data_IF_298635267341
#
_entry.id   IF_298635267341
#
_cell.length_a   1.000
_cell.length_b   1.000
_cell.length_c   1.000
_cell.angle_alpha   90.00
_cell.angle_beta   90.00
_cell.angle_gamma   90.00
#
_symmetry.space_group_name_H-M   'P 1'
#
loop_
_entity.id
_entity.type
_entity.pdbx_description
1 polymer ?
#
# COMPACT_ATOMS: atom_id res chain seq x y z
N UNK A 1 -45.97 15.15 15.76
CA UNK A 1 -45.33 15.82 14.90
C UNK A 1 -44.59 15.77 14.09
N UNK A 2 -45.36 15.51 12.17
CA UNK A 2 -44.56 14.98 11.26
C UNK A 2 -43.37 16.45 10.70
N UNK A 3 -42.27 16.04 10.11
CA UNK A 3 -40.81 16.53 10.17
C UNK A 3 -41.35 17.33 9.03
N UNK A 4 -41.83 18.47 8.68
CA UNK A 4 -41.39 19.52 7.60
C UNK A 4 -40.41 19.50 6.93
N UNK A 5 -39.00 19.34 7.29
CA UNK A 5 -37.78 18.99 6.82
C UNK A 5 -37.31 18.19 6.00
N UNK A 6 -38.30 16.47 6.10
CA UNK A 6 -38.13 15.86 5.01
C UNK A 6 -36.78 15.02 5.57
N UNK A 7 -36.11 15.75 7.20
CA UNK A 7 -35.36 14.87 7.56
C UNK A 7 -35.96 13.67 8.49
N UNK A 8 -35.43 12.60 8.44
CA UNK A 8 -36.15 11.00 9.15
C UNK A 8 -34.87 10.93 10.65
N UNK A 9 -35.29 11.82 11.48
CA UNK A 9 -35.04 11.82 13.42
C UNK A 9 -34.64 10.27 13.51
N UNK A 10 -33.36 10.42 13.38
CA UNK A 10 -32.30 9.41 13.34
C UNK A 10 -32.15 9.56 15.30
N UNK A 11 -32.48 8.19 15.62
CA UNK A 11 -31.91 8.18 17.51
C UNK A 11 -30.86 7.32 17.20
N UNK A 12 -30.11 7.92 17.45
CA UNK A 12 -28.19 6.78 17.45
C UNK A 12 -28.11 6.02 18.80
N UNK A 13 -28.48 4.87 19.33
CA UNK A 13 -28.25 4.33 20.29
C UNK A 13 -27.32 4.20 21.33
N UNK A 14 -26.29 4.69 20.22
CA UNK A 14 -25.06 5.10 20.67
C UNK A 14 -24.63 6.26 21.97
N UNK A 15 -25.97 7.21 21.69
CA UNK A 15 -25.86 8.35 22.61
C UNK A 15 -26.34 8.23 23.85
N UNK A 16 -27.14 7.06 24.03
CA UNK A 16 -27.52 6.53 25.15
C UNK A 16 -27.08 5.99 25.95
N UNK A 17 -26.14 5.53 25.29
CA UNK A 17 -25.00 4.35 26.71
C UNK A 17 -24.23 5.02 27.65
N UNK A 18 -24.42 4.80 28.65
CA UNK A 18 -23.66 5.23 29.80
C UNK A 18 -22.06 4.71 29.75
N UNK A 19 -21.37 5.86 29.10
CA UNK A 19 -19.79 5.79 29.55
C UNK A 19 -19.10 5.31 28.18
N UNK A 20 -19.83 5.24 27.19
CA UNK A 20 -19.66 5.45 25.30
C UNK A 20 -19.30 6.48 24.85
N UNK A 21 -18.21 7.21 24.85
CA UNK A 21 -18.33 8.23 24.14
C UNK A 21 -18.17 7.98 22.83
N UNK A 22 -18.57 8.54 22.09
CA UNK A 22 -18.55 8.44 20.48
C UNK A 22 -17.07 8.49 19.70
N UNK A 23 -16.50 9.60 19.95
CA UNK A 23 -15.49 9.97 19.76
C UNK A 23 -14.11 9.23 19.88
N UNK A 24 -14.61 7.93 21.08
CA UNK A 24 -13.57 6.65 21.02
C UNK A 24 -13.64 5.43 20.76
N UNK A 25 -14.75 5.51 19.31
CA UNK A 25 -15.22 4.18 19.33
C UNK A 25 -14.23 4.07 17.37
N UNK A 26 -14.39 5.38 16.82
CA UNK A 26 -13.09 4.87 15.71
C UNK A 26 -11.66 4.27 16.17
N UNK A 27 -11.59 3.64 15.97
CA UNK A 27 -9.84 2.77 16.05
C UNK A 27 -9.45 2.59 14.64
N UNK A 28 -8.19 3.34 14.68
CA UNK A 28 -7.30 3.39 13.25
C UNK A 28 -7.19 1.67 13.02
N UNK A 29 -7.40 1.84 11.88
CA UNK A 29 -7.25 0.54 11.25
C UNK A 29 -5.88 0.34 10.50
N UNK A 30 -4.87 -0.70 10.93
CA UNK A 30 -3.39 -0.92 10.62
C UNK A 30 -4.06 -1.23 8.63
N UNK A 31 -4.58 -1.63 8.75
CA UNK A 31 -4.67 -1.99 6.68
C UNK A 31 -5.48 -1.22 5.76
N UNK A 32 -6.13 -0.20 6.04
CA UNK A 32 -6.84 0.22 5.23
C UNK A 32 -6.52 1.79 5.54
N UNK A 33 -5.91 2.35 6.52
CA UNK A 33 -5.59 3.92 7.19
C UNK A 33 -3.81 3.09 6.74
N UNK A 34 -2.91 2.21 6.86
CA UNK A 34 -1.72 2.51 6.95
C UNK A 34 -1.37 1.64 5.58
N UNK A 35 -1.76 0.72 5.28
CA UNK A 35 -1.45 -0.50 4.35
C UNK A 35 -1.92 -0.03 3.14
N UNK A 36 -2.79 -0.54 2.49
CA UNK A 36 -3.53 0.02 1.63
C UNK A 36 -4.39 1.13 1.74
N UNK A 37 -4.01 1.98 2.52
CA UNK A 37 -3.42 3.57 2.59
C UNK A 37 -2.76 4.07 2.45
N UNK A 38 -1.75 4.92 3.18
CA UNK A 38 -0.71 5.79 3.22
C UNK A 38 0.41 4.78 2.99
N UNK A 39 0.86 3.89 2.98
CA UNK A 39 1.77 2.96 1.85
C UNK A 39 1.40 2.86 0.69
N UNK A 40 0.05 2.53 0.06
CA UNK A 40 0.11 3.05 -1.43
C UNK A 40 0.03 3.91 -1.80
N UNK A 41 -0.14 4.95 -0.65
CA UNK A 41 0.37 6.69 -1.03
C UNK A 41 1.69 6.64 -1.87
N UNK A 42 2.12 6.57 -0.93
CA UNK A 42 3.71 6.96 -0.51
C UNK A 42 4.53 5.86 -2.27
N UNK A 43 3.64 4.47 -1.92
CA UNK A 43 4.70 3.92 -3.07
C UNK A 43 4.14 4.63 -4.44
N UNK A 44 2.95 5.26 -4.69
CA UNK A 44 2.45 5.56 -5.49
C UNK A 44 3.03 7.14 -6.11
N UNK A 45 3.52 7.98 -4.89
CA UNK A 45 3.44 9.18 -4.97
C UNK A 45 5.64 9.26 -5.40
N UNK A 46 6.55 7.96 -5.01
CA UNK A 46 7.52 7.87 -5.36
C UNK A 46 8.18 7.18 -6.71
N UNK A 47 6.68 6.43 -7.53
CA UNK A 47 7.14 6.16 -8.36
C UNK A 47 6.76 6.90 -9.56
N UNK A 48 5.95 8.95 -9.40
CA UNK A 48 5.74 9.43 -9.92
C UNK A 48 7.28 9.97 -9.96
N UNK A 49 7.54 10.54 -8.66
CA UNK A 49 8.67 11.07 -8.35
C UNK A 49 10.28 10.21 -9.81
N UNK A 50 10.04 9.31 -9.43
CA UNK A 50 11.03 8.14 -9.66
C UNK A 50 10.92 8.05 -11.35
N UNK A 51 9.91 8.59 -11.49
CA UNK A 51 9.41 8.48 -13.61
C UNK A 51 10.13 10.00 -13.77
N UNK A 52 9.73 11.11 -13.08
CA UNK A 52 10.51 12.66 -13.45
C UNK A 52 11.42 12.46 -13.64
N UNK A 53 12.48 11.87 -12.70
CA UNK A 53 14.22 11.52 -13.00
C UNK A 53 14.63 10.25 -13.10
N UNK A 54 13.75 9.57 -14.23
CA UNK A 54 14.43 8.94 -15.26
C UNK A 54 14.78 7.48 -14.28
N UNK A 55 14.46 7.29 -12.97
CA UNK A 55 14.87 6.44 -12.59
C UNK A 55 14.34 4.62 -12.02
N UNK A 56 12.59 5.15 -12.55
CA UNK A 56 11.42 4.28 -12.19
C UNK A 56 11.97 2.58 -13.06
N UNK A 57 12.91 2.75 -13.88
CA UNK A 57 13.53 1.10 -14.22
C UNK A 57 14.21 0.56 -14.03
N UNK A 58 14.48 1.10 -13.80
CA UNK A 58 16.33 1.12 -12.19
C UNK A 58 15.53 0.48 -11.29
N UNK A 59 14.53 0.97 -10.82
CA UNK A 59 13.78 0.85 -9.21
C UNK A 59 13.05 -0.21 -9.79
N UNK A 60 12.04 -0.48 -10.85
CA UNK A 60 11.73 -1.81 -11.44
C UNK A 60 12.45 -3.32 -11.34
N UNK A 61 14.03 -3.11 -11.89
CA UNK A 61 14.63 -4.14 -11.74
C UNK A 61 15.14 -4.40 -10.76
N UNK A 62 15.49 -3.31 -9.46
CA UNK A 62 15.84 -3.60 -8.50
C UNK A 62 14.78 -4.42 -7.70
N UNK A 63 13.66 -4.02 -7.90
CA UNK A 63 12.30 -4.59 -7.19
C UNK A 63 11.92 -6.03 -7.35
N UNK A 64 12.47 -6.61 -8.56
CA UNK A 64 12.79 -7.87 -9.08
C UNK A 64 13.69 -8.63 -8.66
N UNK A 65 14.92 -8.29 -8.11
CA UNK A 65 15.99 -8.96 -7.84
C UNK A 65 16.30 -9.64 -6.56
N UNK A 66 15.20 -9.15 -5.36
CA UNK A 66 15.14 -9.36 -3.87
C UNK A 66 15.08 -10.64 -4.12
N UNK A 67 16.25 -12.06 -3.33
CA UNK A 67 16.06 -12.97 -2.94
C UNK A 67 15.07 -13.41 -2.29
N UNK A 68 14.58 -14.79 -2.24
CA UNK A 68 13.85 -15.12 -1.50
C UNK A 68 14.14 -15.70 0.16
N UNK A 69 13.81 -14.76 1.10
CA UNK A 69 14.25 -15.66 2.00
C UNK A 69 12.50 -15.86 3.31
N UNK A 70 13.16 -16.28 4.13
CA UNK A 70 11.78 -16.87 5.00
C UNK A 70 11.03 -16.09 5.67
N UNK A 71 9.31 -16.17 5.07
CA UNK A 71 8.65 -15.29 5.44
C UNK A 71 8.31 -13.96 4.76
N UNK A 72 9.45 -14.24 3.59
CA UNK A 72 9.20 -13.05 2.68
C UNK A 72 8.41 -13.26 1.68
N UNK A 73 7.82 -12.44 0.67
CA UNK A 73 7.07 -12.68 -0.28
C UNK A 73 8.15 -11.93 -1.39
N UNK A 74 8.18 -12.57 -2.65
CA UNK A 74 8.83 -12.20 -3.45
C UNK A 74 8.09 -11.13 -4.50
N UNK A 75 8.50 -10.08 -5.16
CA UNK A 75 7.42 -9.13 -5.83
C UNK A 75 7.98 -10.16 -7.24
N UNK A 76 7.03 -10.61 -7.94
CA UNK A 76 7.14 -11.63 -9.28
C UNK A 76 6.53 -10.63 -10.44
N UNK A 77 6.05 -9.36 -9.85
CA UNK A 77 5.26 -8.64 -10.88
C UNK A 77 6.64 -6.95 -11.02
N UNK A 78 6.42 -6.22 -11.27
CA UNK A 78 7.12 -5.21 -11.48
C UNK A 78 6.27 -4.29 -10.44
N UNK A 79 6.42 -3.11 -9.93
CA UNK A 79 5.61 -2.19 -9.23
C UNK A 79 4.50 -1.64 -9.48
N UNK A 80 4.66 -1.39 -11.17
CA UNK A 80 3.45 -0.66 -11.35
C UNK A 80 2.51 -2.03 -11.90
N UNK A 81 2.67 -2.89 -12.26
CA UNK A 81 2.21 -4.17 -13.08
C UNK A 81 0.72 -4.51 -11.73
N UNK A 82 1.06 -4.05 -10.80
CA UNK A 82 0.39 -4.52 -9.72
C UNK A 82 -0.71 -4.03 -9.29
N UNK A 83 -2.01 -4.18 -9.59
CA UNK A 83 -3.16 -3.26 -9.69
C UNK A 83 -3.96 -3.42 -8.36
N UNK A 84 -3.71 -4.50 -7.56
CA UNK A 84 -4.16 -4.55 -6.35
C UNK A 84 -3.28 -5.87 -5.16
N UNK A 85 -2.60 -4.98 -4.62
CA UNK A 85 -2.05 -6.05 -2.94
C UNK A 85 -2.85 -6.43 -1.85
N UNK A 86 -2.14 -7.32 -1.28
CA UNK A 86 -2.47 -7.87 -0.25
C UNK A 86 -1.74 -7.32 0.98
N UNK A 87 -2.19 -7.35 1.95
CA UNK A 87 -2.22 -7.31 3.76
C UNK A 87 -0.76 -7.65 3.56
N UNK A 88 -0.44 -9.13 3.25
CA UNK A 88 0.64 -9.98 3.48
C UNK A 88 2.06 -9.21 2.46
N UNK A 89 1.17 -8.89 1.13
CA UNK A 89 2.41 -8.53 -0.02
C UNK A 89 2.90 -7.29 0.74
N UNK A 90 2.11 -6.54 1.27
CA UNK A 90 2.48 -4.89 1.73
C UNK A 90 3.44 -5.04 3.41
N UNK A 91 2.97 -6.03 3.61
CA UNK A 91 4.44 -6.28 4.86
C UNK A 91 5.50 -6.44 4.69
N UNK A 92 6.01 -7.44 3.21
CA UNK A 92 7.16 -7.76 2.77
C UNK A 92 7.11 -6.45 1.98
N UNK A 93 6.39 -5.93 1.46
CA UNK A 93 7.14 -4.90 -0.13
C UNK A 93 7.78 -3.29 0.69
N UNK A 94 6.73 -3.54 1.86
CA UNK A 94 7.60 -2.24 3.21
C UNK A 94 8.72 -2.32 3.20
N UNK A 95 9.29 -3.76 3.72
CA UNK A 95 10.71 -4.16 4.30
C UNK A 95 11.69 -3.04 2.85
N UNK A 96 11.28 -3.56 1.54
CA UNK A 96 12.50 -3.41 0.65
C UNK A 96 12.15 -2.57 -0.17
N UNK A 97 11.23 -1.83 -0.01
CA UNK A 97 10.63 -0.37 -0.62
C UNK A 97 11.71 0.81 -0.97
N UNK A 98 12.10 1.35 0.65
CA UNK A 98 13.10 2.46 0.99
C UNK A 98 14.70 1.40 0.38
N UNK A 99 15.25 0.13 0.57
CA UNK A 99 16.17 -0.61 0.06
C UNK A 99 16.16 0.32 -1.62
N UNK A 100 14.73 -0.51 -2.23
CA UNK A 100 14.97 -0.16 -4.00
C UNK A 100 14.98 1.44 -4.20
N UNK A 101 14.13 2.25 -3.48
CA UNK A 101 14.66 3.75 -3.84
C UNK A 101 15.94 3.90 -3.93
N UNK A 102 16.50 4.28 -2.86
CA UNK A 102 17.74 4.27 -2.30
C UNK A 102 19.05 3.84 -3.34
N UNK A 103 18.87 2.60 -3.67
CA UNK A 103 19.41 2.01 -4.74
C UNK A 103 19.08 2.52 -6.20
N UNK A 104 18.28 2.91 -6.29
CA UNK A 104 16.99 3.84 -7.53
C UNK A 104 18.07 5.08 -7.73
N UNK A 105 18.29 5.74 -6.96
CA UNK A 105 18.24 7.01 -6.61
C UNK A 105 19.85 7.72 -6.75
N UNK A 106 21.05 6.16 -6.38
CA UNK A 106 22.42 6.52 -6.66
C UNK A 106 22.93 6.63 -7.68
N UNK A 107 22.21 6.11 -8.90
CA UNK A 107 23.12 5.80 -10.22
C UNK A 107 22.66 7.00 -10.95
N UNK A 108 22.37 8.03 -10.12
CA UNK A 108 21.96 9.54 -10.88
C UNK A 108 23.19 10.31 -11.64
N UNK A 109 23.72 11.06 -12.37
CA UNK A 109 24.73 11.62 -13.21
C UNK A 109 24.71 13.36 -12.38
N UNK A 110 23.64 14.04 -12.63
CA UNK A 110 23.67 15.44 -12.05
C UNK A 110 23.34 15.76 -10.59
N UNK A 111 24.14 17.00 -10.07
CA UNK A 111 24.63 17.15 -9.10
C UNK A 111 22.81 17.76 -8.52
N UNK A 112 22.58 18.64 -9.55
CA UNK A 112 21.44 19.72 -9.48
C UNK A 112 19.99 18.77 -9.09
N UNK A 113 19.67 17.55 -9.74
CA UNK A 113 18.90 16.95 -9.15
C UNK A 113 18.93 16.27 -8.36
N UNK A 114 19.92 16.14 -7.19
CA UNK A 114 20.27 14.97 -5.80
C UNK A 114 19.50 15.73 -4.86
N UNK A 115 19.30 17.34 -4.78
CA UNK A 115 18.38 17.89 -3.49
C UNK A 115 17.31 17.31 -3.06
N UNK A 116 16.43 17.23 -3.81
CA UNK A 116 15.07 16.40 -3.52
C UNK A 116 15.13 15.15 -2.67
N UNK A 117 16.63 14.08 -3.00
CA UNK A 117 16.64 12.86 -3.21
C UNK A 117 16.93 12.45 -1.59
N UNK A 118 17.32 13.51 -0.62
CA UNK A 118 17.33 12.74 0.81
C UNK A 118 16.14 12.92 1.03
N UNK A 119 15.56 14.31 0.61
CA UNK A 119 13.89 14.13 1.71
C UNK A 119 13.10 13.59 0.88
N UNK A 120 13.16 12.91 -0.41
CA UNK A 120 12.72 11.68 -0.48
C UNK A 120 12.71 10.47 0.03
N UNK A 121 13.55 9.65 0.02
CA UNK A 121 14.49 8.94 1.15
C UNK A 121 14.10 9.02 2.27
N UNK A 122 14.20 10.14 3.01
CA UNK A 122 13.62 10.35 4.50
C UNK A 122 12.31 10.31 4.89
N UNK A 123 11.57 10.69 3.51
CA UNK A 123 10.07 10.92 3.94
C UNK A 123 9.23 9.19 3.37
N UNK A 124 10.11 8.09 2.56
CA UNK A 124 9.72 6.76 2.16
C UNK A 124 9.74 6.30 3.65
N UNK A 125 11.34 6.10 4.43
CA UNK A 125 11.60 5.68 5.57
C UNK A 125 11.18 5.90 6.85
N UNK A 126 10.50 7.27 7.20
CA UNK A 126 9.36 7.87 8.20
C UNK A 126 8.60 7.22 8.26
N UNK A 127 7.53 7.22 7.19
CA UNK A 127 6.27 6.67 7.21
C UNK A 127 6.82 5.17 7.19
N UNK A 128 7.91 4.16 6.43
CA UNK A 128 7.71 2.97 6.75
C UNK A 128 7.58 2.84 8.20
N UNK A 129 9.07 3.21 9.09
CA UNK A 129 9.17 3.21 10.04
C UNK A 129 7.98 3.49 11.14
N UNK A 130 7.34 4.37 10.86
CA UNK A 130 6.03 4.65 12.00
C UNK A 130 5.14 3.75 11.80
N UNK A 131 4.84 2.90 10.25
CA UNK A 131 4.07 1.59 10.03
C UNK A 131 4.57 0.73 10.81
N UNK A 132 5.86 0.36 10.72
CA UNK A 132 6.19 -0.34 11.64
C UNK A 132 6.49 -0.98 12.83
N UNK A 133 6.79 0.53 13.69
CA UNK A 133 6.59 1.07 15.33
C UNK A 133 5.26 0.56 15.57
N UNK A 134 4.11 1.39 14.76
CA UNK A 134 2.38 1.47 15.02
C UNK A 134 1.91 -0.36 14.63
N UNK A 135 2.76 -1.26 14.21
CA UNK A 135 2.29 -2.49 14.22
C UNK A 135 2.68 -3.45 15.18
N UNK A 136 3.70 -3.00 15.87
CA UNK A 136 4.32 -3.94 17.27
C UNK A 136 2.94 -4.31 17.97
N UNK A 137 3.11 -5.67 18.95
CA UNK A 137 2.53 -6.37 19.38
C UNK A 137 2.01 -6.18 21.10
N UNK A 138 3.49 -4.82 21.26
CA UNK A 138 3.43 -4.38 22.40
C UNK A 138 4.45 -3.18 22.44
N UNK A 139 4.17 -2.18 23.29
CA UNK A 139 4.53 -0.99 23.53
C UNK A 139 5.21 -0.41 24.87
N UNK A 140 6.26 0.20 24.19
CA UNK A 140 7.05 1.16 26.01
C UNK A 140 7.07 2.51 25.59
N UNK A 141 6.92 3.27 26.60
CA UNK A 141 7.36 4.29 25.91
C UNK A 141 8.04 4.88 25.20
N UNK A 142 9.41 4.11 25.02
CA UNK A 142 10.33 4.46 23.98
C UNK A 142 9.61 4.30 22.36
N UNK A 143 9.16 3.12 22.52
CA UNK A 143 8.38 2.76 21.01
C UNK A 143 7.63 3.72 20.50
N UNK A 144 6.80 4.30 21.62
CA UNK A 144 5.60 5.38 21.25
C UNK A 144 6.43 7.09 20.27
N UNK A 145 7.30 7.07 21.45
CA UNK A 145 8.15 8.49 21.22
C UNK A 145 8.89 7.98 19.75
N UNK A 146 9.15 6.92 19.53
CA UNK A 146 9.70 6.69 18.03
C UNK A 146 9.04 6.87 16.75
N UNK A 147 7.57 6.23 17.33
CA UNK A 147 6.77 5.99 16.69
C UNK A 147 6.32 7.48 15.69
N UNK A 148 5.91 8.29 17.23
CA UNK A 148 5.72 9.70 17.05
C UNK A 148 6.40 10.41 16.10
N UNK A 149 7.72 10.04 16.69
CA UNK A 149 8.98 11.44 15.55
C UNK A 149 9.08 10.99 14.30
N UNK A 150 9.21 9.51 14.32
CA UNK A 150 8.88 9.11 12.74
C UNK A 150 7.37 9.63 11.91
N UNK A 151 6.63 9.75 12.54
CA UNK A 151 5.31 10.52 11.80
C UNK A 151 5.40 12.45 12.00
N UNK A 152 6.03 12.50 12.57
CA UNK A 152 6.39 14.25 12.57
C UNK A 152 7.76 14.20 11.36
N UNK A 153 8.95 13.38 11.34
CA UNK A 153 9.64 13.77 9.80
C UNK A 153 9.56 13.18 8.88
N UNK A 154 8.03 12.42 8.87
CA UNK A 154 7.09 12.10 7.78
C UNK A 154 6.47 13.19 7.25
N UNK A 155 6.24 14.17 8.29
CA UNK A 155 5.15 15.54 7.49
C UNK A 155 6.08 16.73 7.60
N UNK A 156 7.12 16.83 8.18
CA UNK A 156 8.31 16.90 7.66
C UNK A 156 8.70 17.77 6.17
N UNK A 157 9.01 16.11 5.92
CA UNK A 157 9.50 16.12 4.44
C UNK A 157 8.77 15.63 3.43
N UNK A 158 7.49 15.15 3.44
CA UNK A 158 6.40 14.55 2.87
C UNK A 158 6.08 15.59 1.54
N UNK A 159 6.57 16.76 2.03
CA UNK A 159 6.44 18.52 0.60
C UNK A 159 7.00 17.69 -0.79
N UNK A 160 7.90 17.31 -0.74
CA UNK A 160 8.80 16.83 -1.90
C UNK A 160 7.81 16.28 -2.70
N UNK A 161 7.04 15.43 -2.55
CA UNK A 161 5.90 14.36 -3.15
C UNK A 161 4.50 15.40 -3.47
N UNK A 162 4.45 16.93 -3.04
CA UNK A 162 3.31 17.59 -3.25
C UNK A 162 3.16 17.70 -4.52
N UNK A 163 3.86 18.36 -5.66
CA UNK A 163 4.14 18.34 -6.95
C UNK A 163 2.98 17.13 -7.64
N UNK A 164 3.48 16.11 -7.53
CA UNK A 164 3.11 14.44 -7.82
C UNK A 164 1.62 14.22 -7.51
N UNK A 165 1.20 15.29 -6.91
CA UNK A 165 -0.27 15.10 -5.63
C UNK A 165 -1.10 16.18 -6.74
N UNK A 166 -0.40 16.65 -7.53
CA UNK A 166 -1.54 17.54 -8.82
C UNK A 166 -2.43 16.79 -9.09
N UNK A 167 -4.12 17.32 -8.74
CA UNK A 167 -5.55 17.03 -9.45
C UNK A 167 -5.40 17.01 -10.72
N UNK A 168 -6.62 16.31 -11.50
CA UNK A 168 -6.88 17.02 -12.93
C UNK A 168 -6.39 18.63 -13.44
N UNK A 169 -7.44 19.18 -12.73
CA UNK A 169 -7.26 20.62 -12.75
C UNK A 169 -6.03 21.54 -12.13
N UNK A 170 -5.46 21.45 -10.81
CA UNK A 170 -3.95 21.83 -10.74
C UNK A 170 -2.83 21.55 -12.25
N UNK A 171 -3.01 20.43 -12.48
CA UNK A 171 -2.37 19.96 -13.94
C UNK A 171 -2.58 20.81 -15.26
N UNK A 172 -3.77 21.03 -15.34
CA UNK A 172 -4.26 21.57 -16.24
C UNK A 172 -4.04 23.21 -16.41
N UNK A 173 -4.07 23.52 -15.16
CA UNK A 173 -3.62 25.23 -15.38
C UNK A 173 -2.42 25.57 -15.11
N UNK A 174 -1.12 24.24 -14.62
CA UNK A 174 0.18 24.67 -14.88
C UNK A 174 0.68 24.53 -16.00
N UNK A 175 -0.38 23.52 -16.94
CA UNK A 175 0.35 23.29 -18.46
C UNK A 175 -0.73 24.67 -19.13
N UNK A 176 -1.53 25.19 -18.70
CA UNK A 176 -2.09 26.54 -19.48
C UNK A 176 -1.23 27.97 -18.69
N UNK A 177 -0.44 27.77 -17.55
CA UNK A 177 0.48 28.90 -17.25
C UNK A 177 2.13 28.26 -18.39
N UNK A 178 2.42 27.16 -18.58
CA UNK A 178 3.09 26.81 -19.12
C UNK A 178 3.31 27.21 -20.68
N UNK A 179 1.72 27.18 -21.01
CA UNK A 179 2.02 27.66 -22.52
C UNK A 179 1.96 29.43 -22.77
N UNK A 180 0.93 29.75 -21.97
CA UNK A 180 0.97 31.35 -22.24
C UNK A 180 2.72 31.93 -22.09
N UNK A 181 3.25 31.10 -21.06
CA UNK A 181 4.94 31.70 -20.85
C UNK A 181 5.30 31.88 -22.08
N UNK A 182 5.11 30.62 -22.93
CA UNK A 182 5.90 30.68 -24.19
C UNK A 182 5.04 31.03 -25.64
N UNK A 183 3.73 31.71 -25.36
CA UNK A 183 3.39 32.55 -25.58
C UNK A 183 3.93 34.26 -25.76
N UNK A 184 4.23 34.24 -24.88
CA UNK A 184 4.53 36.05 -23.92
C UNK A 184 6.23 35.80 -24.93
N UNK A 185 6.79 34.93 -24.79
CA UNK A 185 8.11 34.25 -25.45
C UNK A 185 8.55 34.66 -26.72
N UNK A 186 7.45 34.22 -27.75
CA UNK A 186 7.34 34.22 -28.70
C UNK A 186 6.53 35.71 -29.11
N UNK A 187 5.81 35.78 -28.74
CA UNK A 187 5.86 37.37 -29.26
C UNK A 187 6.64 38.45 -28.94
N UNK A 188 8.03 38.65 -28.07
CA UNK A 188 8.53 39.48 -28.26
C UNK A 188 10.01 40.01 -29.56
N UNK A 189 9.86 40.93 -29.77
CA UNK A 189 10.66 40.58 -30.91
C UNK A 189 12.12 40.57 -31.20
N UNK A 190 12.74 39.82 -32.19
CA UNK A 190 13.77 39.10 -32.38
C UNK A 190 14.70 39.64 -32.26
N UNK A 191 15.42 39.58 -30.79
CA UNK A 191 16.92 40.35 -30.58
C UNK A 191 18.15 39.52 -31.28
N UNK A 192 19.30 40.41 -31.95
CA UNK A 192 20.04 39.97 -32.62
C UNK A 192 21.04 39.04 -31.41
N UNK A 193 21.23 38.08 -32.05
CA UNK A 193 22.02 37.16 -31.01
C UNK A 193 22.50 36.13 -31.70
N UNK A 194 23.65 35.65 -31.21
CA UNK A 194 25.05 34.10 -31.37
C UNK A 194 23.71 32.71 -31.54
N UNK A 195 24.13 32.20 -31.57
CA UNK A 195 23.66 30.42 -32.09
C UNK A 195 23.48 30.14 -30.37
N UNK A 196 24.61 30.25 -29.94
CA UNK A 196 25.17 29.96 -28.36
C UNK A 196 24.37 30.68 -27.68
N UNK A 197 24.24 32.51 -27.89
CA UNK A 197 22.83 32.84 -26.90
C UNK A 197 21.66 32.17 -26.99
N UNK A 198 21.20 32.03 -28.31
CA UNK A 198 20.02 31.45 -28.74
C UNK A 198 19.75 29.89 -27.73
N UNK A 199 20.58 29.20 -27.92
CA UNK A 199 20.35 27.73 -27.13
C UNK A 199 20.11 27.97 -25.47
N UNK A 200 21.18 28.63 -25.12
CA UNK A 200 21.55 29.52 -23.64
C UNK A 200 19.62 29.66 -23.15
N UNK A 201 19.37 31.03 -23.97
CA UNK A 201 17.95 31.49 -24.17
C UNK A 201 16.75 30.54 -23.85
N UNK A 202 16.93 29.80 -25.17
CA UNK A 202 15.74 28.47 -24.88
C UNK A 202 15.80 27.56 -23.32
N UNK A 203 17.18 27.10 -23.09
CA UNK A 203 17.14 26.33 -21.72
C UNK A 203 17.03 27.09 -20.65
N UNK A 204 17.56 28.21 -20.45
CA UNK A 204 16.82 29.28 -19.76
C UNK A 204 15.12 29.56 -19.65
N UNK A 205 14.62 29.21 -20.36
CA UNK A 205 13.37 29.65 -20.65
C UNK A 205 12.40 27.99 -20.21
N UNK A 206 12.95 27.35 -20.75
CA UNK A 206 12.52 25.72 -20.34
C UNK A 206 12.47 25.51 -18.93
N UNK A 207 14.03 26.00 -18.36
CA UNK A 207 14.05 25.49 -16.82
C UNK A 207 12.75 26.71 -16.21
N UNK A 208 12.49 27.92 -16.47
CA UNK A 208 11.62 28.91 -15.73
C UNK A 208 9.90 28.24 -15.98
N UNK A 209 10.23 27.94 -17.15
CA UNK A 209 8.36 26.87 -17.42
C UNK A 209 8.26 25.67 -16.73
N UNK A 210 9.29 24.88 -16.24
CA UNK A 210 9.35 23.97 -15.72
C UNK A 210 8.92 24.26 -14.36
N UNK A 211 10.09 24.83 -13.67
CA UNK A 211 9.50 25.78 -12.21
C UNK A 211 8.62 26.44 -11.96
N UNK A 212 8.06 26.89 -12.65
CA UNK A 212 6.33 28.56 -12.83
C UNK A 212 5.56 26.98 -12.67
N UNK A 213 5.52 25.80 -13.39
CA UNK A 213 4.81 24.82 -13.80
C UNK A 213 4.98 24.33 -12.06
N UNK A 214 5.73 23.78 -11.87
CA UNK A 214 5.63 22.86 -10.25
C UNK A 214 5.15 23.40 -9.45
N UNK A 215 5.77 25.21 -9.24
CA UNK A 215 5.12 25.88 -8.24
C UNK A 215 3.59 25.82 -8.76
N UNK A 216 2.87 25.94 -9.21
CA UNK A 216 1.38 26.22 -9.82
C UNK A 216 0.75 24.55 -9.39
N UNK A 217 1.60 23.78 -9.44
CA UNK A 217 1.02 22.17 -9.31
C UNK A 217 1.04 22.05 -7.98
N UNK A 218 1.99 22.77 -7.37
CA UNK A 218 1.71 23.05 -6.05
C UNK A 218 1.54 23.38 -5.09
N UNK A 219 1.07 24.77 -5.39
CA UNK A 219 -0.14 25.98 -4.95
C UNK A 219 -1.21 25.34 -4.64
N UNK A 220 -1.70 24.01 -5.64
CA UNK A 220 -3.01 23.87 -6.04
C UNK A 220 -3.33 22.47 -5.50
N UNK A 221 -2.04 22.01 -4.73
CA UNK A 221 -1.65 20.65 -4.13
C UNK A 221 -1.86 20.57 -2.33
N UNK A 222 -2.80 19.33 -2.28
CA UNK A 222 -2.83 19.44 -0.74
C UNK A 222 -2.75 17.98 -0.55
N UNK A 223 -2.54 17.69 1.44
CA UNK A 223 -2.49 16.61 2.01
C UNK A 223 -3.66 16.23 2.61
N UNK A 224 -4.98 16.65 1.79
CA UNK A 224 -6.33 16.73 3.00
C UNK A 224 -6.78 15.08 2.23
N UNK A 225 -5.81 14.15 3.19
CA UNK A 225 -5.97 12.80 2.88
C UNK A 225 -7.13 11.93 4.51
N UNK A 226 -8.07 11.64 4.52
CA UNK A 226 -8.59 11.62 5.88
C UNK A 226 -7.82 9.89 6.74
N UNK A 227 -6.88 9.00 5.43
CA UNK A 227 -6.33 8.64 6.41
C UNK A 227 -4.69 8.93 6.94
N UNK A 228 -4.35 10.11 6.31
CA UNK A 228 -3.36 10.61 6.73
C UNK A 228 -3.33 11.25 8.32
N UNK A 229 -4.50 12.29 8.51
CA UNK A 229 -5.18 12.49 9.51
C UNK A 229 -5.18 11.31 10.16
N UNK A 230 -5.72 10.57 10.31
CA UNK A 230 -6.42 9.26 11.09
C UNK A 230 -4.77 8.30 11.71
N UNK A 231 -3.92 8.30 11.37
CA UNK A 231 -2.23 8.48 11.74
C UNK A 231 -2.02 9.41 12.60
N UNK A 232 -2.65 10.23 13.13
CA UNK A 232 -2.70 11.24 14.45
C UNK A 232 -2.56 10.62 15.58
N UNK A 233 -3.92 10.49 15.71
CA UNK A 233 -4.81 9.03 16.32
C UNK A 233 -3.99 7.55 16.73
N UNK A 234 -3.13 7.63 16.21
CA UNK A 234 -2.30 5.96 16.35
C UNK A 234 -1.46 5.97 17.97
N UNK A 235 -1.26 7.00 17.97
CA UNK A 235 -0.56 6.91 19.21
C UNK A 235 -1.49 7.11 20.54
N UNK A 236 -2.97 7.77 20.42
CA UNK A 236 -3.57 7.78 21.59
C UNK A 236 -4.87 6.00 21.53
N UNK A 237 -4.78 5.51 20.18
CA UNK A 237 -5.41 4.46 19.84
C UNK A 237 -4.56 2.80 20.93
N UNK A 238 -3.04 3.28 20.91
CA UNK A 238 -2.15 1.92 20.99
C UNK A 238 -1.90 2.12 22.57
N UNK A 239 -2.49 3.72 23.10
CA UNK A 239 -1.87 4.09 24.59
C UNK A 239 -3.78 3.29 25.38
N UNK A 240 -4.72 3.50 24.74
CA UNK A 240 -6.07 3.18 25.29
C UNK A 240 -6.67 1.35 25.20
N UNK A 241 -5.60 0.89 24.29
CA UNK A 241 -6.29 -0.27 24.12
C UNK A 241 -4.42 -1.51 23.86
N UNK A 242 -3.99 -0.95 23.76
CA UNK A 242 -2.00 -1.81 24.48
C UNK A 242 -1.79 -2.00 23.13
N UNK A 243 -2.60 -2.31 21.64
CA UNK A 243 -1.87 -3.00 20.55
C UNK A 243 -2.89 -2.07 19.11
N UNK A 244 -3.13 -1.84 17.86
CA UNK A 244 -3.37 -1.90 16.90
C UNK A 244 -4.00 -2.97 15.73
N UNK A 245 -2.79 -4.16 16.51
CA UNK A 245 -3.17 -5.22 15.69
C UNK A 245 -4.25 -6.57 15.92
N UNK A 246 -4.38 -5.96 16.94
CA UNK A 246 -6.04 -6.69 16.95
C UNK A 246 -7.05 -6.32 16.81
N UNK A 247 -7.18 -5.20 16.10
CA UNK A 247 -8.40 -4.46 15.73
C UNK A 247 -8.31 -3.92 14.09
N UNK A 248 -6.83 -4.39 13.52
CA UNK A 248 -7.14 -4.54 12.14
C UNK A 248 -8.09 -5.29 11.67
N UNK A 249 -8.51 -4.86 10.30
CA UNK A 249 -9.44 -5.29 9.49
C UNK A 249 -8.81 -6.70 8.34
N UNK A 250 -7.12 -6.74 8.75
CA UNK A 250 -6.92 -7.50 8.19
C UNK A 250 -7.19 -9.27 8.76
N UNK A 251 -7.71 -9.22 9.83
CA UNK A 251 -7.83 -10.36 10.33
C UNK A 251 -9.08 -10.62 9.73
N UNK A 252 -10.23 -10.12 9.87
CA UNK A 252 -11.70 -10.49 9.37
C UNK A 252 -11.77 -10.62 7.59
N UNK A 253 -10.79 -9.88 7.20
CA UNK A 253 -10.70 -9.74 5.52
C UNK A 253 -10.23 -11.42 4.83
N UNK A 254 -8.90 -11.72 5.68
CA UNK A 254 -8.40 -12.84 5.40
C UNK A 254 -9.40 -14.05 5.30
N UNK A 255 -10.47 -13.92 6.85
CA UNK A 255 -11.16 -14.83 6.48
C UNK A 255 -12.65 -14.47 5.54
N UNK A 256 -12.38 -13.76 4.81
CA UNK A 256 -13.32 -13.56 3.67
C UNK A 256 -13.43 -14.66 2.58
N UNK A 257 -12.17 -14.72 2.61
CA UNK A 257 -11.52 -15.72 1.56
C UNK A 257 -12.73 -17.09 1.18
N UNK A 258 -12.56 -17.64 2.51
CA UNK A 258 -13.68 -18.36 2.84
C UNK A 258 -15.05 -18.68 2.36
N UNK A 259 -15.59 -17.54 2.84
CA UNK A 259 -16.85 -17.07 2.81
C UNK A 259 -16.97 -16.69 0.81
N UNK A 260 -16.30 -16.35 0.33
CA UNK A 260 -16.36 -15.70 -1.31
C UNK A 260 -16.15 -17.43 -2.06
N UNK A 261 -15.36 -18.29 -1.48
CA UNK A 261 -15.54 -19.68 -1.80
C UNK A 261 -16.44 -20.15 -1.52
N UNK A 262 -17.33 -20.32 -0.77
CA UNK A 262 -18.63 -20.89 -0.26
C UNK A 262 -19.33 -20.54 -1.18
N UNK A 263 -19.68 -18.92 -1.42
CA UNK A 263 -20.66 -18.09 -1.67
C UNK A 263 -20.68 -18.26 -3.39
N UNK A 264 -19.21 -18.83 -4.01
CA UNK A 264 -19.23 -18.85 -5.53
C UNK A 264 -19.74 -20.23 -5.67
N UNK A 265 -19.77 -21.52 -4.80
CA UNK A 265 -20.09 -22.55 -4.83
C UNK A 265 -21.71 -22.66 -4.84
N UNK A 266 -22.16 -21.74 -3.99
CA UNK A 266 -23.99 -21.56 -3.68
C UNK A 266 -24.46 -21.45 -5.20
N UNK A 267 -25.93 -21.37 -4.80
CA UNK A 267 -26.94 -20.74 -5.67
C UNK A 267 -27.61 -19.47 -5.45
N UNK A 268 -26.83 -19.11 -4.75
CA UNK A 268 -27.09 -17.46 -4.19
C UNK A 268 -28.31 -17.42 -3.18
N UNK A 269 -29.19 -18.50 -3.17
CA UNK A 269 -29.90 -18.70 -2.92
C UNK A 269 -30.47 -18.93 -1.28
N UNK A 270 -30.84 -17.80 -0.01
CA UNK A 270 -30.02 -18.29 1.68
C UNK A 270 -28.79 -18.84 1.56
N UNK A 271 -28.00 -18.27 0.78
CA UNK A 271 -26.59 -18.60 0.58
C UNK A 271 -25.70 -19.68 1.56
N UNK A 272 -25.86 -18.41 3.00
CA UNK A 272 -25.63 -18.99 4.25
C UNK A 272 -25.33 -19.94 4.72
N UNK A 273 -26.18 -21.20 4.73
CA UNK A 273 -26.98 -22.20 5.08
C UNK A 273 -25.63 -23.34 4.12
N UNK A 274 -25.96 -22.65 2.86
CA UNK A 274 -24.90 -24.04 1.68
C UNK A 274 -23.70 -23.10 1.63
N UNK A 275 -23.09 -21.75 2.28
CA UNK A 275 -21.28 -22.06 2.59
C UNK A 275 -20.90 -22.67 3.47
N UNK A 276 -22.13 -22.91 4.82
CA UNK A 276 -21.86 -23.90 6.08
C UNK A 276 -21.55 -25.38 5.71
N UNK A 277 -22.65 -25.34 4.78
CA UNK A 277 -22.52 -26.91 4.50
C UNK A 277 -21.30 -27.48 3.56
N UNK A 278 -20.82 -26.43 2.57
CA UNK A 278 -20.19 -26.51 1.82
C UNK A 278 -18.23 -26.78 2.36
N UNK A 279 -18.37 -25.77 3.66
CA UNK A 279 -17.17 -25.93 4.31
C UNK A 279 -16.74 -27.34 5.39
N UNK A 280 -18.25 -27.39 5.46
CA UNK A 280 -18.36 -28.73 6.25
C UNK A 280 -17.67 -29.84 5.69
N UNK A 281 -18.92 -30.06 5.13
CA UNK A 281 -18.57 -31.56 3.78
C UNK A 281 -16.64 -31.32 3.11
N UNK A 282 -16.09 -30.40 2.85
CA UNK A 282 -14.80 -29.78 2.64
C UNK A 282 -13.80 -30.35 3.59
N UNK A 283 -14.23 -30.12 5.48
CA UNK A 283 -13.60 -30.50 6.17
C UNK A 283 -13.89 -31.76 6.69
N UNK A 284 -15.13 -32.63 6.46
CA UNK A 284 -15.11 -34.14 6.49
C UNK A 284 -14.39 -34.80 5.43
N UNK A 285 -14.17 -35.13 4.25
CA UNK A 285 -13.61 -35.28 3.12
C UNK A 285 -12.32 -35.04 3.42
N UNK A 286 -11.40 -34.33 3.81
CA UNK A 286 -10.08 -33.40 4.66
C UNK A 286 -9.69 -34.66 5.79
N UNK A 287 -10.70 -34.71 6.76
CA UNK A 287 -10.26 -35.53 7.21
C UNK A 287 -10.06 -36.78 7.52
N UNK A 288 -11.10 -37.15 6.43
CA UNK A 288 -10.90 -38.29 5.96
C UNK A 288 -9.83 -38.87 5.14
N UNK A 289 -9.37 -38.05 4.52
CA UNK A 289 -7.86 -38.28 3.51
C UNK A 289 -6.84 -38.20 4.76
N UNK A 290 -7.08 -37.58 5.74
CA UNK A 290 -6.04 -37.47 6.45
C UNK A 290 -5.89 -39.18 7.47
N UNK A 291 -7.17 -39.59 7.72
CA UNK A 291 -7.47 -40.73 8.24
C UNK A 291 -6.57 -42.30 7.52
N UNK A 292 -7.03 -41.94 5.94
CA UNK A 292 -6.50 -42.61 5.12
C UNK A 292 -4.89 -42.76 4.90
N UNK A 293 -4.59 -41.33 5.00
CA UNK A 293 -2.96 -41.51 4.85
C UNK A 293 -2.46 -41.72 6.62
N UNK A 294 -2.67 -41.58 7.58
CA UNK A 294 -2.62 -42.27 8.20
C UNK A 294 -2.52 -43.62 8.51
N UNK A 295 -3.32 -44.39 8.01
CA UNK A 295 -3.79 -45.91 8.28
C UNK A 295 -2.65 -46.35 6.76
N UNK A 296 -2.51 -45.93 5.91
CA UNK A 296 -1.27 -46.05 5.08
C UNK A 296 0.07 -46.39 5.65
N UNK A 297 0.11 -45.50 6.94
CA UNK A 297 1.70 -45.25 7.16
C UNK A 297 1.37 -46.36 8.54
N UNK A 298 0.58 -46.94 8.56
CA UNK A 298 0.55 -48.19 9.50
C UNK A 298 0.64 -49.47 8.58
N UNK A 299 0.16 -49.11 7.12
CA UNK A 299 0.65 -50.34 6.64
C UNK A 299 -0.71 -51.20 6.27
N UNK A 300 -1.83 -50.26 6.55
CA UNK A 300 -3.30 -50.59 6.20
C UNK A 300 -3.79 -49.65 5.15
N UNK A 301 -3.66 -50.03 3.78
CA UNK A 301 -4.06 -49.78 2.47
C UNK A 301 -4.08 -50.54 1.41
N UNK A 302 -4.76 -50.03 -0.02
CA UNK A 302 -5.20 -51.19 -0.99
C UNK A 302 -4.20 -49.92 -2.21
N UNK A 303 -4.04 -50.59 -2.99
CA UNK A 303 -3.30 -49.79 -4.44
C UNK A 303 -4.30 -48.87 -4.89
N UNK A 304 -5.41 -48.78 -5.40
CA UNK A 304 -6.45 -47.80 -5.17
C UNK A 304 -6.28 -46.67 -4.29
N UNK A 305 -6.36 -47.01 -2.61
CA UNK A 305 -6.13 -45.59 -1.95
C UNK A 305 -4.81 -45.09 -2.25
N UNK A 306 -3.62 -45.76 -2.35
CA UNK A 306 -2.17 -44.87 -2.63
C UNK A 306 -2.07 -44.22 -4.38
N UNK A 307 -2.95 -44.50 -5.07
CA UNK A 307 -3.36 -43.93 -6.32
C UNK A 307 -4.24 -42.67 -5.75
N UNK A 308 -5.09 -42.71 -5.41
CA UNK A 308 -6.40 -41.66 -5.24
C UNK A 308 -5.30 -40.88 -4.16
N UNK A 309 -4.59 -40.98 -3.12
CA UNK A 309 -3.80 -40.40 -2.33
C UNK A 309 -2.71 -39.53 -2.56
N UNK A 310 -2.06 -40.15 -3.94
CA UNK A 310 -0.97 -39.63 -4.33
C UNK A 310 0.32 -40.01 -4.23
N UNK A 311 0.01 -41.43 -3.67
CA UNK A 311 1.12 -41.91 -2.51
C UNK A 311 2.33 -42.99 -3.51
N UNK A 312 1.72 -43.13 -4.70
CA UNK A 312 2.40 -44.05 -5.53
C UNK A 312 3.87 -43.18 -6.47
N UNK A 313 4.60 -43.94 -5.91
CA UNK A 313 5.81 -43.62 -7.19
C UNK A 313 5.87 -43.99 -8.36
N UNK A 314 6.65 -42.77 -9.45
CA UNK A 314 6.77 -43.11 -10.73
C UNK A 314 6.26 -44.67 -11.92
N UNK A 315 7.35 -45.56 -10.23
CA UNK A 315 7.30 -46.82 -10.69
C UNK A 315 6.41 -47.38 -10.31
N UNK A 316 5.11 -46.71 -10.04
CA UNK A 316 3.89 -47.50 -9.34
C UNK A 316 4.28 -48.44 -7.52
N UNK A 317 5.46 -47.94 -7.23
CA UNK A 317 5.71 -48.40 -6.18
C UNK A 317 5.11 -47.82 -5.04
N UNK A 318 4.79 -48.27 -3.80
CA UNK A 318 4.25 -47.65 -2.54
C UNK A 318 5.13 -46.48 -1.92
N UNK A 319 5.19 -45.15 -2.27
CA UNK A 319 5.69 -43.68 -1.65
C UNK A 319 5.85 -43.40 -0.35
N UNK A 320 5.33 -43.80 0.78
CA UNK A 320 4.44 -43.56 1.85
C UNK A 320 5.82 -42.61 2.63
N UNK A 321 6.75 -42.66 2.57
CA UNK A 321 8.00 -42.23 3.44
C UNK A 321 7.96 -40.84 3.69
N UNK A 322 7.69 -39.80 3.19
CA UNK A 322 8.41 -38.50 2.80
C UNK A 322 6.67 -37.34 2.47
N UNK A 323 5.85 -37.21 3.35
CA UNK A 323 5.00 -35.75 3.50
C UNK A 323 4.81 -35.31 5.28
N UNK A 324 5.73 -34.37 5.17
CA UNK A 324 5.33 -33.97 6.55
C UNK A 324 4.45 -32.52 5.95
#
# INVERSE_FOLDING_TARGET
MEDTLGVKPWQNALWYFPRVELYDLPRTDILHTFLLGMLDHIMNWTSAFLRKHHCLQLFDSIWRTFPPYPGFIVPTRTFLQVKQWQGDEFCSFAKVFVIAVALALRNLKTEIEREDFPTCLQCCRSLISFIQYARLPRHTPTTLRLMEEHLLRFHESKKVFLEFRAGVKARTEAAELGRDMRMEEKAKPPAPMSRTQKQVRQQLLSRNINEAEKLKKEELSNYDIPKLHACQHARRDIIRHGALGQYSTDFPERNHKLLKEGYAHSNKNNATVQILQYHARKRCLKVHELRLRFLARKGFFTMDTLEVLGLLSSQGKAHIATVI
#
